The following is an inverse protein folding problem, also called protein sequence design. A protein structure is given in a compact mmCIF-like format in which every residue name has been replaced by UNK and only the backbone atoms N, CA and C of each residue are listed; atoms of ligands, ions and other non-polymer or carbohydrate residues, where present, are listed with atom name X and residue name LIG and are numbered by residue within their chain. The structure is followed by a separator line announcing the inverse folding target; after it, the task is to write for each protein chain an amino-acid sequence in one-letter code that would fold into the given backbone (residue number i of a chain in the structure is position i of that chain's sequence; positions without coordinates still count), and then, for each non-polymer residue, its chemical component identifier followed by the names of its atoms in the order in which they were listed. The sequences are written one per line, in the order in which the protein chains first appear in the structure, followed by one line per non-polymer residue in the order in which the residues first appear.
data_IF_870119382715
#
_entry.id   IF_870119382715
#
_cell.length_a   1.000
_cell.length_b   1.000
_cell.length_c   1.000
_cell.angle_alpha   90.00
_cell.angle_beta   90.00
_cell.angle_gamma   90.00
#
_symmetry.space_group_name_H-M   'P 1'
#
loop_
_entity.id
_entity.type
_entity.pdbx_description
1 polymer ?
#
# COMPACT_ATOMS: atom_id res chain seq x y z
N UNK A 1 -0.77 14.86 -18.69
CA UNK A 1 0.51 14.90 -18.55
C UNK A 1 1.29 15.42 -19.47
N UNK A 2 2.40 15.83 -20.09
CA UNK A 2 3.52 15.32 -21.01
C UNK A 2 4.36 14.01 -20.65
N UNK A 3 4.05 12.91 -21.02
CA UNK A 3 4.72 11.29 -20.82
C UNK A 3 5.85 11.44 -20.72
N UNK A 4 6.66 12.00 -21.70
CA UNK A 4 8.34 12.09 -21.62
C UNK A 4 8.63 13.38 -22.06
N UNK A 5 9.62 14.34 -22.15
CA UNK A 5 10.54 14.96 -22.44
C UNK A 5 11.88 15.10 -22.34
N UNK A 6 12.41 16.15 -23.13
CA UNK A 6 13.73 16.37 -23.66
C UNK A 6 14.50 17.44 -23.03
N UNK A 7 15.38 17.15 -22.22
CA UNK A 7 16.91 18.34 -21.88
C UNK A 7 18.11 18.23 -22.04
N UNK A 8 18.73 19.25 -21.60
CA UNK A 8 20.06 19.15 -21.93
C UNK A 8 21.09 19.25 -20.49
N UNK A 9 22.06 18.58 -20.64
CA UNK A 9 22.91 19.01 -19.34
C UNK A 9 23.20 20.63 -19.48
N UNK A 10 24.47 21.13 -18.79
CA UNK A 10 25.08 21.98 -18.79
C UNK A 10 26.23 21.24 -19.83
N UNK A 11 27.32 22.27 -19.46
CA UNK A 11 28.32 22.23 -20.55
C UNK A 11 28.88 20.72 -19.61
N UNK A 12 29.65 19.93 -20.30
CA UNK A 12 30.22 18.85 -19.68
C UNK A 12 31.42 18.31 -20.65
N UNK A 13 32.69 18.46 -20.19
CA UNK A 13 33.83 18.52 -21.26
C UNK A 13 33.99 16.92 -21.31
N UNK A 14 34.20 16.36 -22.17
CA UNK A 14 34.06 15.00 -22.54
C UNK A 14 35.71 14.51 -22.28
N UNK A 15 36.30 13.26 -22.12
CA UNK A 15 37.13 12.68 -22.08
C UNK A 15 38.36 13.22 -23.14
N UNK A 16 37.94 13.30 -24.50
CA UNK A 16 38.50 13.83 -25.53
C UNK A 16 38.91 15.36 -25.23
N UNK A 17 38.74 15.75 -24.58
CA UNK A 17 38.65 17.25 -24.25
C UNK A 17 37.93 18.20 -24.52
N UNK A 18 36.66 17.82 -25.69
CA UNK A 18 35.63 18.49 -26.03
C UNK A 18 34.55 18.48 -25.11
N UNK A 19 34.24 20.13 -25.32
CA UNK A 19 32.87 20.51 -24.33
C UNK A 19 31.29 20.34 -25.32
N UNK A 20 30.77 19.38 -24.41
CA UNK A 20 29.54 18.90 -25.26
C UNK A 20 27.84 19.31 -23.89
N UNK A 21 26.86 19.48 -24.64
CA UNK A 21 25.79 19.41 -23.84
C UNK A 21 25.18 18.06 -24.33
N UNK A 22 24.56 17.15 -23.53
CA UNK A 22 24.19 15.63 -23.76
C UNK A 22 22.66 16.54 -23.79
N UNK A 23 22.10 15.68 -24.92
CA UNK A 23 19.74 16.01 -24.71
C UNK A 23 19.78 14.61 -24.54
N UNK A 24 18.94 14.85 -23.36
CA UNK A 24 18.47 13.52 -22.64
C UNK A 24 16.99 13.09 -22.70
N UNK A 25 16.46 12.05 -22.64
CA UNK A 25 15.27 11.91 -22.42
C UNK A 25 14.07 11.67 -20.75
N UNK A 26 13.52 12.09 -20.54
CA UNK A 26 13.36 11.57 -19.10
C UNK A 26 11.68 11.98 -18.84
N UNK A 27 11.25 10.68 -18.58
CA UNK A 27 9.77 10.73 -18.12
C UNK A 27 9.06 11.60 -16.72
N UNK A 28 9.80 11.67 -15.73
CA UNK A 28 9.43 12.22 -14.62
C UNK A 28 9.66 13.64 -14.71
N UNK A 29 10.72 14.14 -14.05
CA UNK A 29 11.43 15.41 -14.15
C UNK A 29 12.70 15.39 -14.54
N UNK A 30 13.14 16.85 -14.41
CA UNK A 30 14.27 16.97 -15.74
C UNK A 30 15.33 16.39 -14.87
N UNK A 31 15.86 16.53 -13.56
CA UNK A 31 16.78 15.52 -12.69
C UNK A 31 16.74 14.13 -12.99
N UNK A 32 16.02 13.52 -13.44
CA UNK A 32 15.94 11.78 -13.81
C UNK A 32 15.89 11.70 -14.53
N UNK A 33 17.38 11.59 -15.88
CA UNK A 33 17.02 11.29 -16.83
C UNK A 33 16.99 9.56 -16.80
N UNK A 34 16.39 9.25 -17.81
CA UNK A 34 15.57 7.85 -18.93
C UNK A 34 17.02 6.90 -19.16
N UNK A 35 17.19 6.15 -18.63
CA UNK A 35 18.59 4.96 -19.31
C UNK A 35 18.02 4.51 -20.46
N UNK A 36 19.14 4.54 -21.42
CA UNK A 36 19.40 3.62 -22.08
C UNK A 36 19.32 2.22 -22.59
N UNK A 37 18.56 1.69 -21.85
CA UNK A 37 18.52 -0.43 -21.75
C UNK A 37 18.81 -0.89 -23.12
N UNK A 38 18.83 -0.51 -24.19
CA UNK A 38 18.96 -0.94 -25.56
C UNK A 38 20.49 -0.21 -26.34
N UNK A 39 21.06 0.35 -25.17
CA UNK A 39 22.43 1.02 -25.60
C UNK A 39 23.20 -0.61 -26.15
N UNK A 40 23.86 -0.56 -27.39
CA UNK A 40 24.83 -1.45 -27.33
C UNK A 40 25.72 -1.87 -27.30
N UNK A 41 26.79 -0.70 -26.69
CA UNK A 41 27.56 -0.94 -25.47
C UNK A 41 27.72 -1.92 -24.07
N UNK A 42 25.99 -1.94 -23.97
CA UNK A 42 25.59 -2.23 -22.41
C UNK A 42 25.84 -1.51 -21.21
N UNK A 43 26.38 -0.54 -21.36
CA UNK A 43 26.36 0.80 -20.27
C UNK A 43 25.50 0.97 -19.24
N UNK A 44 24.11 1.19 -19.58
CA UNK A 44 23.02 1.15 -18.56
C UNK A 44 23.43 -0.23 -17.92
N UNK A 45 23.13 -1.48 -18.28
CA UNK A 45 23.05 -2.97 -17.63
C UNK A 45 24.68 -3.15 -17.11
N UNK A 46 25.29 -2.82 -17.17
CA UNK A 46 27.28 -2.42 -16.36
C UNK A 46 26.47 -1.76 -15.02
N UNK A 47 25.76 -0.52 -15.40
CA UNK A 47 26.01 0.56 -14.40
C UNK A 47 24.87 -0.13 -13.08
N UNK A 48 23.78 -0.35 -13.73
CA UNK A 48 22.44 -0.36 -12.71
C UNK A 48 23.29 -1.71 -12.23
N UNK A 49 23.40 -3.07 -12.54
CA UNK A 49 23.98 -4.58 -12.42
C UNK A 49 25.45 -4.32 -11.48
N UNK A 50 26.26 -3.30 -12.03
CA UNK A 50 27.05 -2.73 -10.69
C UNK A 50 26.65 -2.49 -9.23
N UNK A 51 25.89 -1.32 -9.34
CA UNK A 51 25.21 -0.67 -8.37
C UNK A 51 24.69 -1.87 -7.60
N UNK A 52 23.45 -2.74 -8.57
CA UNK A 52 23.24 -3.63 -7.41
C UNK A 52 24.23 -4.48 -6.57
N UNK A 53 24.92 -5.08 -7.59
CA UNK A 53 26.30 -5.94 -6.74
C UNK A 53 27.23 -5.17 -5.81
N UNK A 54 26.81 -3.78 -5.50
CA UNK A 54 27.72 -2.98 -4.70
C UNK A 54 26.84 -2.79 -3.51
N UNK A 55 25.33 -2.31 -3.77
CA UNK A 55 24.49 -2.56 -2.56
C UNK A 55 24.13 -3.82 -1.82
N UNK A 56 24.30 -4.98 -2.44
CA UNK A 56 23.84 -6.63 -1.99
C UNK A 56 25.48 -6.82 -1.34
N UNK A 57 26.56 -6.91 -2.64
CA UNK A 57 27.58 -7.92 -1.99
C UNK A 57 28.93 -6.78 -1.38
N UNK A 58 28.62 -5.38 -0.97
CA UNK A 58 29.83 -4.83 -0.81
C UNK A 58 29.13 -3.86 0.73
N UNK A 59 27.60 -3.56 0.33
CA UNK A 59 27.26 -2.53 1.33
C UNK A 59 26.50 -3.99 2.64
N UNK A 60 26.20 -4.73 1.53
CA UNK A 60 25.57 -5.89 2.72
C UNK A 60 23.86 -5.57 3.17
N UNK A 61 23.31 -4.68 1.76
CA UNK A 61 21.55 -5.08 1.62
C UNK A 61 20.68 -6.43 1.42
N UNK A 62 20.14 -6.35 2.08
CA UNK A 62 19.30 -8.04 1.63
C UNK A 62 18.23 -8.09 0.54
N UNK A 63 17.89 -6.67 0.62
CA UNK A 63 16.76 -6.24 -0.47
C UNK A 63 17.20 -4.82 -1.17
N UNK A 64 16.57 -5.09 -2.51
CA UNK A 64 17.32 -3.58 -3.14
C UNK A 64 15.52 -3.46 -4.17
N UNK A 65 15.57 -2.25 -3.53
CA UNK A 65 14.09 -1.66 -4.27
C UNK A 65 14.37 -1.13 -5.83
N UNK A 66 13.44 -1.54 -6.47
CA UNK A 66 13.31 -1.03 -7.67
C UNK A 66 12.22 -0.17 -8.23
N UNK A 67 12.71 1.47 -8.39
CA UNK A 67 11.45 2.23 -8.52
C UNK A 67 11.26 2.72 -10.06
N UNK A 68 9.85 2.75 -10.03
CA UNK A 68 9.52 3.30 -11.08
C UNK A 68 9.64 1.78 -12.46
N UNK A 69 10.19 0.70 -11.74
CA UNK A 69 10.48 -0.21 -12.49
C UNK A 69 9.67 -0.40 -13.77
N UNK A 70 8.49 -0.34 -13.79
CA UNK A 70 7.41 -0.94 -15.43
C UNK A 70 8.27 0.08 -16.69
N UNK A 71 8.31 1.25 -16.19
CA UNK A 71 8.76 2.69 -17.17
C UNK A 71 9.66 1.89 -17.94
N UNK A 72 10.46 0.98 -18.08
CA UNK A 72 11.64 1.51 -18.70
C UNK A 72 12.09 1.15 -20.07
N UNK A 73 11.26 0.39 -20.64
CA UNK A 73 10.93 0.55 -22.36
C UNK A 73 10.73 1.53 -22.41
N UNK A 74 11.03 2.16 -24.21
CA UNK A 74 10.28 3.37 -24.56
C UNK A 74 10.32 3.14 -25.78
N UNK A 75 8.92 2.72 -26.90
CA UNK A 75 8.57 2.85 -28.07
C UNK A 75 7.76 3.46 -28.83
N UNK A 76 8.39 4.59 -29.80
CA UNK A 76 7.21 5.04 -30.46
C UNK A 76 6.88 4.54 -31.63
N UNK A 77 5.10 4.32 -31.26
CA UNK A 77 4.38 3.78 -32.04
C UNK A 77 4.09 3.98 -33.56
N UNK A 78 3.71 3.30 -34.00
CA UNK A 78 3.30 4.17 -36.17
C UNK A 78 2.27 5.40 -36.08
N UNK A 79 1.26 5.23 -34.86
CA UNK A 79 0.48 6.51 -34.71
C UNK A 79 1.08 7.31 -34.04
N UNK A 80 2.23 7.41 -33.54
CA UNK A 80 2.84 8.49 -33.26
C UNK A 80 2.75 8.92 -31.22
N UNK A 81 1.80 7.50 -30.87
CA UNK A 81 1.59 7.52 -29.32
C UNK A 81 3.40 7.01 -28.96
N UNK A 82 3.51 7.38 -27.81
CA UNK A 82 4.59 6.53 -27.02
C UNK A 82 4.09 5.91 -25.96
N UNK A 83 4.58 4.40 -26.35
CA UNK A 83 4.30 2.81 -25.26
C UNK A 83 5.56 3.16 -24.18
N UNK A 84 5.08 3.18 -23.22
CA UNK A 84 6.47 3.10 -22.39
C UNK A 84 5.56 2.17 -21.04
N UNK A 85 4.82 2.04 -20.09
CA UNK A 85 3.92 1.60 -19.66
C UNK A 85 3.91 0.24 -19.97
N UNK A 86 4.34 -0.76 -18.62
CA UNK A 86 3.95 -2.12 -19.57
C UNK A 86 4.96 -2.55 -20.79
N UNK A 87 5.75 -1.90 -20.73
CA UNK A 87 6.53 -2.63 -21.92
C UNK A 87 7.69 -3.84 -21.68
N UNK A 88 7.63 -4.68 -22.69
CA UNK A 88 7.87 -5.81 -22.98
C UNK A 88 9.55 -5.85 -22.29
N UNK A 89 10.49 -4.94 -22.55
CA UNK A 89 11.73 -4.60 -22.39
C UNK A 89 11.73 -4.31 -20.99
N UNK A 90 10.87 -4.14 -20.10
CA UNK A 90 10.95 -3.43 -18.40
C UNK A 90 10.38 -5.18 -18.26
N UNK A 91 9.70 -5.76 -18.77
CA UNK A 91 9.46 -7.56 -17.78
C UNK A 91 11.10 -8.23 -17.90
N UNK A 92 11.92 -8.43 -19.30
CA UNK A 92 13.27 -8.68 -19.32
C UNK A 92 14.37 -8.02 -18.74
N UNK A 93 14.42 -6.81 -18.07
CA UNK A 93 15.37 -6.25 -17.55
C UNK A 93 14.95 -5.93 -16.14
N UNK A 94 13.58 -6.42 -15.66
CA UNK A 94 13.59 -6.48 -14.08
C UNK A 94 13.67 -8.03 -13.42
N UNK A 95 13.51 -9.16 -14.94
CA UNK A 95 14.12 -10.28 -14.30
C UNK A 95 15.67 -10.62 -14.36
N UNK A 96 16.23 -10.05 -14.90
CA UNK A 96 17.79 -9.83 -15.33
C UNK A 96 18.04 -9.45 -13.70
N UNK A 97 17.08 -7.95 -12.85
CA UNK A 97 18.13 -7.10 -12.00
C UNK A 97 17.54 -8.32 -10.98
N UNK A 98 16.34 -8.88 -10.63
CA UNK A 98 15.64 -10.07 -9.92
C UNK A 98 16.78 -10.97 -9.66
N UNK A 99 17.67 -12.14 -10.95
CA UNK A 99 18.28 -12.94 -11.03
C UNK A 99 19.76 -12.66 -10.73
N UNK A 100 19.82 -11.48 -10.97
CA UNK A 100 21.16 -10.95 -10.30
C UNK A 100 21.36 -10.51 -8.27
N UNK A 101 20.30 -10.07 -8.15
CA UNK A 101 20.07 -10.24 -6.98
C UNK A 101 19.87 -11.48 -5.86
N UNK A 102 19.28 -12.15 -6.47
CA UNK A 102 18.97 -13.87 -5.78
C UNK A 102 20.53 -14.37 -6.11
N UNK A 103 21.23 -14.16 -6.86
CA UNK A 103 22.59 -15.01 -7.13
C UNK A 103 23.81 -14.31 -6.37
N UNK A 104 23.06 -13.25 -5.99
CA UNK A 104 24.34 -12.45 -4.47
C UNK A 104 23.55 -12.87 -3.56
N UNK A 105 22.62 -13.25 -2.98
CA UNK A 105 21.55 -13.84 -1.93
C UNK A 105 20.51 -13.33 -1.44
N UNK A 106 20.48 -11.93 -2.60
CA UNK A 106 19.46 -10.71 -1.44
C UNK A 106 17.97 -11.29 -2.65
N UNK A 107 17.13 -10.05 -2.47
CA UNK A 107 16.02 -10.21 -3.31
C UNK A 107 15.31 -8.83 -3.56
N UNK A 108 14.53 -8.38 -4.55
CA UNK A 108 13.91 -7.29 -5.02
C UNK A 108 12.52 -7.32 -4.75
N UNK A 109 12.35 -6.09 -4.14
CA UNK A 109 10.89 -5.86 -5.00
C UNK A 109 10.91 -3.90 -5.21
N UNK A 110 9.24 -4.36 -6.04
CA UNK A 110 9.15 -3.38 -7.05
C UNK A 110 8.18 -2.50 -6.64
N UNK A 111 8.12 -0.86 -7.49
CA UNK A 111 7.15 -0.29 -7.23
C UNK A 111 6.40 -0.05 -8.61
N UNK A 112 5.41 -1.23 -8.25
CA UNK A 112 4.52 -1.61 -9.87
C UNK A 112 3.02 -1.12 -9.25
N UNK A 113 2.68 -0.47 -10.27
CA UNK A 113 0.71 -0.02 -10.00
C UNK A 113 0.58 -0.24 -11.36
N UNK A 114 0.35 -1.38 -11.86
CA UNK A 114 0.06 -2.11 -12.61
C UNK A 114 -1.67 -3.07 -12.98
N UNK A 115 -2.24 -3.30 -14.00
CA UNK A 115 -3.37 -4.14 -14.42
C UNK A 115 -3.05 -5.41 -13.88
N UNK A 116 -4.00 -5.88 -13.19
CA UNK A 116 -3.58 -7.49 -12.35
C UNK A 116 -2.68 -8.57 -13.85
N UNK A 117 -3.48 -8.57 -14.70
CA UNK A 117 -2.52 -9.32 -15.69
C UNK A 117 -1.38 -8.83 -15.87
N UNK A 118 -0.69 -7.79 -16.21
CA UNK A 118 0.64 -7.03 -16.44
C UNK A 118 1.17 -7.51 -14.94
N UNK A 119 0.91 -7.30 -13.70
CA UNK A 119 1.49 -7.50 -12.53
C UNK A 119 1.71 -8.94 -12.62
N UNK A 120 0.64 -10.01 -12.91
CA UNK A 120 0.86 -11.35 -12.72
C UNK A 120 2.27 -11.58 -13.75
N UNK A 121 2.62 -11.29 -14.67
CA UNK A 121 3.50 -11.23 -15.62
C UNK A 121 4.65 -10.68 -14.96
N UNK A 122 4.87 -9.60 -14.62
CA UNK A 122 5.65 -8.74 -14.09
C UNK A 122 6.64 -9.90 -12.73
N UNK A 123 5.49 -10.10 -11.85
CA UNK A 123 6.21 -11.10 -10.91
C UNK A 123 6.68 -12.42 -10.92
N UNK A 124 6.27 -12.76 -12.05
CA UNK A 124 6.07 -14.35 -12.39
C UNK A 124 7.82 -14.62 -12.76
N UNK A 125 8.45 -14.10 -13.05
CA UNK A 125 9.81 -14.36 -13.60
C UNK A 125 11.04 -13.11 -12.77
N UNK A 126 10.11 -12.02 -12.52
CA UNK A 126 10.71 -10.68 -12.08
C UNK A 126 10.90 -10.69 -10.35
N UNK A 127 10.84 -9.47 -9.79
CA UNK A 127 11.06 -9.06 -8.28
C UNK A 127 10.41 -9.93 -7.62
N UNK A 128 10.89 -10.13 -6.45
CA UNK A 128 10.29 -11.56 -5.78
C UNK A 128 8.50 -10.86 -4.94
N UNK A 129 9.10 -9.59 -4.26
CA UNK A 129 7.75 -8.65 -4.15
C UNK A 129 7.43 -7.24 -4.81
N UNK A 130 6.50 -6.80 -4.38
CA UNK A 130 5.46 -5.44 -5.22
C UNK A 130 5.39 -4.58 -3.75
N UNK A 131 4.93 -3.44 -3.79
CA UNK A 131 3.83 -2.75 -2.95
C UNK A 131 2.60 -3.13 -3.22
N UNK A 132 1.97 -2.63 -2.41
CA UNK A 132 0.33 -3.34 -2.37
C UNK A 132 -0.77 -2.04 -3.15
N UNK A 133 -0.24 -1.57 -4.41
CA UNK A 133 -1.29 -0.95 -4.85
C UNK A 133 -2.45 -1.22 -5.33
N UNK A 134 -3.04 -2.53 -5.04
CA UNK A 134 -3.92 -3.73 -5.76
C UNK A 134 -5.20 -3.11 -4.46
N UNK A 135 -4.56 -3.30 -2.93
CA UNK A 135 -5.55 -3.38 -2.18
C UNK A 135 -5.85 -2.01 -1.40
N UNK A 136 -5.31 -1.34 -1.89
CA UNK A 136 -5.09 0.15 -0.93
C UNK A 136 -6.20 1.23 -1.02
N UNK A 137 -6.36 1.88 -2.27
CA UNK A 137 -7.47 2.43 -2.76
C UNK A 137 -9.15 1.78 -1.91
N UNK A 138 -8.81 0.43 -2.41
CA UNK A 138 -10.36 0.03 -1.81
C UNK A 138 -10.32 -0.13 -0.60
N UNK A 139 -9.18 -0.64 0.45
CA UNK A 139 -9.88 -0.59 1.79
C UNK A 139 -9.76 0.88 2.36
N UNK A 140 -9.48 2.02 1.85
CA UNK A 140 -9.12 3.45 2.13
C UNK A 140 -10.85 3.70 1.67
N UNK A 141 -11.65 2.95 0.74
CA UNK A 141 -12.72 3.38 0.10
C UNK A 141 -13.78 2.45 1.06
N UNK A 142 -13.30 1.53 1.51
CA UNK A 142 -14.00 0.54 2.31
C UNK A 142 -14.03 1.67 3.92
N UNK A 143 -13.48 2.07 4.73
CA UNK A 143 -12.90 2.65 5.67
C UNK A 143 -13.69 3.78 5.15
N UNK A 144 -14.14 4.95 4.32
CA UNK A 144 -14.31 5.89 3.58
C UNK A 144 -16.10 5.60 3.47
N UNK A 145 -16.64 4.81 3.12
CA UNK A 145 -17.88 4.35 2.53
C UNK A 145 -18.81 3.51 4.11
N UNK A 146 -17.75 2.81 4.50
CA UNK A 146 -18.75 1.98 5.69
C UNK A 146 -19.05 0.73 4.39
N UNK A 147 -18.43 0.81 3.49
CA UNK A 147 -19.37 -0.51 2.01
C UNK A 147 -18.01 -1.03 1.31
N UNK A 148 -17.61 -2.46 2.45
CA UNK A 148 -16.52 -3.56 1.80
C UNK A 148 -16.58 -3.78 0.47
N UNK A 149 -17.58 -3.86 -0.24
CA UNK A 149 -17.87 -4.98 -1.42
C UNK A 149 -17.05 -4.63 -2.53
N UNK A 150 -16.23 -3.45 -2.71
CA UNK A 150 -15.39 -3.33 -3.41
C UNK A 150 -14.11 -3.67 -3.38
N UNK A 151 -13.15 -3.88 -2.00
CA UNK A 151 -12.05 -4.39 -1.71
C UNK A 151 -12.56 -6.23 -1.58
N UNK A 152 -13.89 -6.84 -1.36
CA UNK A 152 -14.28 -7.92 -1.53
C UNK A 152 -13.88 -8.67 -3.02
N UNK A 153 -14.45 -7.42 -4.09
CA UNK A 153 -14.22 -7.57 -5.28
C UNK A 153 -12.98 -7.88 -5.80
N UNK A 154 -12.04 -6.63 -5.61
CA UNK A 154 -10.65 -6.67 -6.33
C UNK A 154 -9.99 -8.01 -5.28
N UNK A 155 -10.05 -9.07 -4.14
CA UNK A 155 -9.57 -10.33 -3.83
C UNK A 155 -9.91 -10.97 -4.65
N UNK A 156 -11.21 -11.34 -5.31
CA UNK A 156 -11.71 -12.64 -5.84
C UNK A 156 -11.16 -12.02 -7.71
N UNK A 157 -11.35 -10.68 -7.73
CA UNK A 157 -9.67 -10.27 -9.39
C UNK A 157 -8.44 -10.99 -8.83
N UNK A 158 -8.61 -10.73 -8.07
CA UNK A 158 -6.38 -11.37 -7.47
C UNK A 158 -7.04 -12.75 -7.74
N UNK A 159 -7.27 -13.58 -7.11
CA UNK A 159 -7.80 -14.67 -6.85
C UNK A 159 -7.43 -15.54 -8.53
N UNK A 160 -8.44 -14.62 -9.53
CA UNK A 160 -9.20 -14.91 -11.08
C UNK A 160 -7.68 -15.10 -11.58
N UNK A 161 -7.02 -14.05 -11.76
CA UNK A 161 -5.26 -13.18 -11.89
C UNK A 161 -4.68 -13.74 -11.32
N UNK A 162 -4.65 -14.68 -10.56
CA UNK A 162 -3.36 -15.27 -9.74
C UNK A 162 -2.35 -14.19 -9.26
N UNK A 163 -2.65 -13.52 -9.14
CA UNK A 163 -1.82 -12.10 -8.06
C UNK A 163 -1.68 -13.01 -6.12
N UNK A 164 -0.57 -13.26 -6.15
CA UNK A 164 -0.62 -13.64 -4.92
C UNK A 164 -0.65 -12.78 -4.19
N UNK A 165 -1.46 -12.58 -2.63
CA UNK A 165 -0.98 -11.65 -1.79
C UNK A 165 0.35 -11.62 -1.59
N UNK A 166 0.54 -12.99 -1.05
CA UNK A 166 2.07 -13.19 -0.23
C UNK A 166 3.16 -12.42 -0.99
N UNK A 167 3.64 -12.05 -1.99
CA UNK A 167 4.21 -11.39 -2.81
C UNK A 167 4.17 -9.73 -2.74
N UNK A 168 3.07 -9.53 -1.66
CA UNK A 168 2.90 -8.01 -1.72
C UNK A 168 3.25 -7.15 -0.30
N UNK A 169 4.05 -6.20 -0.31
CA UNK A 169 3.87 -5.48 0.96
C UNK A 169 3.00 -4.78 1.09
N UNK A 170 1.95 -4.90 2.45
CA UNK A 170 1.06 -4.68 2.30
C UNK A 170 1.21 -3.42 3.88
N UNK A 171 1.14 -2.51 3.20
CA UNK A 171 1.85 -0.76 3.71
C UNK A 171 0.40 0.12 3.70
N UNK A 172 0.32 0.77 4.92
CA UNK A 172 -0.55 1.54 5.43
C UNK A 172 -0.18 3.22 4.16
N UNK A 173 0.89 3.17 4.51
CA UNK A 173 1.28 4.69 3.18
C UNK A 173 3.16 4.66 3.27
N UNK A 174 3.45 4.89 2.06
CA UNK A 174 4.81 4.90 1.36
C UNK A 174 5.00 6.63 1.28
N UNK A 175 6.21 7.23 1.03
CA UNK A 175 6.68 8.16 1.06
C UNK A 175 6.16 9.56 -0.24
N UNK A 176 5.01 8.56 -0.98
CA UNK A 176 4.24 9.19 -2.45
C UNK A 176 2.68 9.36 -1.14
N UNK A 177 2.01 10.40 -2.31
CA UNK A 177 0.39 10.31 -1.92
C UNK A 177 -0.07 8.99 -2.20
N UNK A 178 -1.09 9.07 -0.99
CA UNK A 178 -2.00 8.06 -1.26
C UNK A 178 -2.89 8.01 -2.99
N UNK A 179 -2.20 6.88 -3.38
CA UNK A 179 -2.67 6.69 -4.76
C UNK A 179 -4.26 6.18 -5.11
N UNK A 180 -4.80 6.72 -6.16
CA UNK A 180 -6.46 6.26 -6.19
C UNK A 180 -6.72 5.73 -7.81
N UNK A 181 -4.95 5.53 -8.50
CA UNK A 181 -5.35 4.48 -9.70
C UNK A 181 -6.42 3.30 -9.80
N UNK A 182 -6.88 2.25 -8.87
CA UNK A 182 -7.44 1.53 -8.87
C UNK A 182 -6.98 0.27 -10.43
N UNK A 183 -5.85 0.01 -10.19
CA UNK A 183 -4.85 -0.75 -10.77
C UNK A 183 -5.72 -1.89 -11.36
N UNK A 184 -6.06 -2.67 -10.20
CA UNK A 184 -7.01 -3.96 -10.57
C UNK A 184 -8.31 -3.64 -11.75
N UNK A 185 -8.55 -2.54 -11.72
CA UNK A 185 -9.88 -2.04 -12.88
C UNK A 185 -9.06 -1.41 -13.80
N UNK A 186 -7.82 -1.27 -14.78
CA UNK A 186 -6.80 -0.99 -15.53
C UNK A 186 -6.70 -1.65 -16.51
N UNK A 187 -6.31 -1.32 -17.45
CA UNK A 187 -6.24 -2.35 -18.87
C UNK A 187 -7.46 -2.95 -19.28
N UNK A 188 -7.04 -4.14 -19.73
CA UNK A 188 -8.53 -5.17 -20.04
C UNK A 188 -9.56 -5.13 -19.08
N UNK A 189 -9.37 -4.94 -17.89
CA UNK A 189 -10.63 -4.65 -17.01
C UNK A 189 -11.72 -3.42 -17.04
N UNK A 190 -11.23 -2.61 -17.87
CA UNK A 190 -11.21 -0.94 -17.67
C UNK A 190 -12.66 -1.32 -18.68
N UNK A 191 -13.22 -1.87 -19.76
CA UNK A 191 -14.09 -2.46 -20.49
C UNK A 191 -15.25 -3.52 -20.02
N UNK A 192 -14.52 -4.25 -18.91
CA UNK A 192 -15.11 -5.30 -18.54
C UNK A 192 -16.30 -4.77 -17.59
N UNK A 193 -17.88 -5.67 -17.47
CA UNK A 193 -18.63 -5.26 -16.79
C UNK A 193 -18.34 -5.74 -15.18
N UNK A 194 -18.25 -5.20 -14.55
CA UNK A 194 -18.81 -5.21 -13.15
C UNK A 194 -20.23 -5.30 -12.48
N UNK A 195 -20.76 -5.92 -11.30
CA UNK A 195 -21.48 -5.95 -10.73
C UNK A 195 -20.77 -5.09 -9.03
N UNK A 196 -21.54 -3.47 -9.24
CA UNK A 196 -21.25 -3.29 -7.93
C UNK A 196 -22.19 -2.44 -7.34
N UNK A 197 -22.56 -1.83 -5.83
CA UNK A 197 -23.37 -1.40 -5.43
C UNK A 197 -24.72 -1.71 -6.07
N UNK A 198 -25.17 -3.12 -6.46
CA UNK A 198 -26.41 -3.54 -7.34
C UNK A 198 -26.55 -2.95 -8.74
N UNK A 199 -25.38 -2.20 -9.08
CA UNK A 199 -25.54 -1.57 -10.75
C UNK A 199 -24.80 -2.30 -11.67
N UNK A 200 -24.85 -2.24 -12.93
CA UNK A 200 -23.82 -3.38 -13.87
C UNK A 200 -22.63 -1.91 -14.52
N UNK A 201 -21.41 -2.04 -14.19
CA UNK A 201 -20.84 -0.68 -14.85
C UNK A 201 -18.95 -1.35 -15.21
N UNK A 202 -18.88 -0.43 -16.24
CA UNK A 202 -17.38 -0.86 -16.61
C UNK A 202 -16.46 -0.68 -15.26
N UNK A 203 -15.23 -1.01 -15.48
CA UNK A 203 -14.14 -1.26 -14.77
C UNK A 203 -13.80 0.47 -14.77
N UNK A 204 -13.60 0.85 -15.83
CA UNK A 204 -13.67 2.86 -15.78
C UNK A 204 -14.42 3.70 -15.41
N UNK A 205 -15.92 2.95 -15.63
CA UNK A 205 -17.17 3.80 -14.75
C UNK A 205 -17.06 3.58 -13.30
N UNK A 206 -16.44 2.34 -12.61
CA UNK A 206 -16.07 1.95 -11.58
C UNK A 206 -15.18 2.94 -10.39
N UNK A 207 -14.24 2.69 -11.49
CA UNK A 207 -12.49 4.00 -11.04
C UNK A 207 -13.45 4.85 -10.90
N UNK A 208 -13.68 5.77 -12.24
CA UNK A 208 -14.28 7.41 -12.05
C UNK A 208 -15.09 7.44 -10.94
N UNK A 209 -15.86 6.94 -10.60
CA UNK A 209 -17.36 7.22 -9.72
C UNK A 209 -16.80 6.69 -7.84
N UNK A 210 -15.82 5.82 -7.56
CA UNK A 210 -15.33 5.64 -6.72
C UNK A 210 -14.14 6.50 -6.41
N UNK A 211 -12.91 6.84 -7.66
CA UNK A 211 -12.28 8.33 -7.41
C UNK A 211 -12.66 9.46 -6.73
N UNK A 212 -14.18 10.23 -7.51
CA UNK A 212 -14.89 11.52 -7.24
C UNK A 212 -15.27 11.40 -6.26
N UNK A 213 -15.78 10.34 -5.35
CA UNK A 213 -16.32 9.67 -3.84
C UNK A 213 -15.27 10.29 -2.95
N UNK A 214 -14.07 9.63 -3.29
CA UNK A 214 -13.03 9.86 -2.47
C UNK A 214 -13.04 11.20 -2.00
N UNK A 215 -12.36 11.78 -3.62
CA UNK A 215 -11.75 13.17 -3.48
C UNK A 215 -13.14 14.24 -3.11
N UNK A 216 -14.50 13.89 -2.79
CA UNK A 216 -15.25 14.70 -2.29
C UNK A 216 -15.33 14.44 -0.70
N UNK A 217 -14.86 13.53 -0.24
CA UNK A 217 -14.67 13.20 1.28
C UNK A 217 -13.03 13.69 1.63
N UNK A 218 -12.14 13.54 0.98
CA UNK A 218 -10.94 13.47 1.24
C UNK A 218 -9.82 14.97 0.88
N UNK A 219 -10.43 15.85 0.16
CA UNK A 219 -10.18 17.49 -0.18
C UNK A 219 -11.11 18.17 -0.56
N UNK A 220 -10.55 19.40 -0.65
CA UNK A 220 -11.47 20.39 -0.31
C UNK A 220 -12.08 21.13 0.86
N UNK A 221 -12.88 21.63 1.11
CA UNK A 221 -13.85 22.46 1.40
C UNK A 221 -13.83 21.31 3.06
N UNK A 222 -13.90 19.46 3.04
CA UNK A 222 -14.15 18.55 3.97
C UNK A 222 -13.05 18.68 4.56
N UNK A 223 -12.00 18.58 3.83
CA UNK A 223 -10.36 18.54 4.88
C UNK A 223 -9.43 19.20 3.17
N UNK A 224 -9.81 20.44 3.99
CA UNK A 224 -8.68 21.30 3.11
C UNK A 224 -7.04 21.50 3.45
N UNK A 225 -6.91 20.35 4.34
CA UNK A 225 -5.27 20.33 4.40
C UNK A 225 -4.44 19.26 3.84
N UNK A 226 -5.46 18.49 3.11
CA UNK A 226 -5.02 18.03 2.26
C UNK A 226 -4.66 17.92 0.80
N UNK A 227 -4.06 17.37 0.11
CA UNK A 227 -3.98 18.00 -1.62
C UNK A 227 -3.88 17.24 -2.96
N UNK A 228 -4.36 17.58 -3.76
CA UNK A 228 -4.71 16.65 -4.91
C UNK A 228 -3.10 16.53 -5.55
N UNK A 229 -2.52 15.28 -5.92
CA UNK A 229 -1.39 15.00 -6.39
C UNK A 229 -1.35 13.89 -7.70
N UNK A 230 -1.22 14.51 -8.79
CA UNK A 230 -1.65 13.44 -9.70
C UNK A 230 -3.11 12.63 -9.69
N UNK A 231 -3.25 11.46 -10.01
CA UNK A 231 -4.37 10.94 -9.34
C UNK A 231 -5.05 10.72 -8.26
N UNK A 232 -3.72 10.85 -7.15
CA UNK A 232 -3.88 10.70 -5.69
C UNK A 232 -4.35 12.13 -4.77
N UNK A 233 -3.69 11.78 -3.63
CA UNK A 233 -4.17 12.66 -2.59
C UNK A 233 -2.85 12.67 -1.54
N UNK A 234 -2.28 13.60 -1.48
CA UNK A 234 -1.25 13.93 -0.39
C UNK A 234 -1.81 14.34 0.69
N UNK A 235 -1.59 13.15 1.90
CA UNK A 235 -2.38 13.59 3.15
C UNK A 235 -1.54 12.09 3.90
N UNK A 236 -1.57 12.29 5.16
CA UNK A 236 -1.06 11.13 5.84
C UNK A 236 -2.19 10.33 6.36
N UNK A 237 -2.04 9.03 7.08
CA UNK A 237 -3.03 8.46 7.06
C UNK A 237 -3.98 8.46 8.42
N UNK A 238 -3.30 9.50 9.30
CA UNK A 238 -4.15 10.04 10.42
C UNK A 238 -4.98 11.78 9.83
N UNK A 239 -4.40 11.74 8.74
CA UNK A 239 -5.10 12.81 8.29
C UNK A 239 -5.97 12.24 7.94
N UNK A 240 -5.80 11.29 6.83
CA UNK A 240 -7.15 10.72 5.97
C UNK A 240 -7.98 10.44 7.40
N UNK A 241 -8.39 9.84 8.17
CA UNK A 241 -9.05 9.23 8.94
C UNK A 241 -9.78 10.36 9.76
N UNK A 242 -8.41 11.33 10.17
CA UNK A 242 -9.58 12.86 10.41
C UNK A 242 -10.64 13.33 9.49
N UNK A 243 -9.98 13.04 8.04
CA UNK A 243 -11.45 13.35 7.04
C UNK A 243 -12.39 12.94 7.09
N UNK A 244 -12.43 11.55 7.35
CA UNK A 244 -12.93 10.14 7.71
C UNK A 244 -14.18 11.01 8.96
N UNK A 245 -13.59 11.36 9.75
CA UNK A 245 -14.56 11.69 10.91
C UNK A 245 -14.78 13.03 11.13
N UNK A 246 -15.08 13.87 9.60
CA UNK A 246 -15.41 15.26 9.43
C UNK A 246 -14.34 16.26 10.40
N UNK A 247 -13.47 16.11 10.82
CA UNK A 247 -12.65 16.81 11.35
C UNK A 247 -11.96 18.14 10.06
N UNK A 248 -12.64 19.08 10.02
CA UNK A 248 -11.92 20.41 8.71
C UNK A 248 -10.74 20.96 9.35
N UNK A 249 -10.51 20.82 10.37
CA UNK A 249 -9.44 21.43 11.45
C UNK A 249 -8.50 20.67 12.24
N UNK A 250 -7.42 20.59 11.42
CA UNK A 250 -6.42 19.90 12.28
C UNK A 250 -6.07 20.54 13.81
N UNK A 251 -5.89 21.64 13.87
CA UNK A 251 -5.57 22.62 15.31
C UNK A 251 -6.73 22.49 16.30
N UNK A 252 -7.61 21.67 16.11
CA UNK A 252 -9.22 21.87 16.69
C UNK A 252 -9.06 20.16 17.28
N UNK A 253 -7.79 19.23 16.92
CA UNK A 253 -8.57 17.89 17.69
C UNK A 253 -8.54 17.74 19.09
N UNK A 254 -9.97 17.26 19.30
CA UNK A 254 -9.74 16.82 20.93
C UNK A 254 -9.28 15.44 21.44
N UNK A 255 -8.65 15.19 22.32
CA UNK A 255 -8.36 14.16 23.17
C UNK A 255 -9.54 13.15 22.55
N UNK A 256 -10.48 12.88 22.72
CA UNK A 256 -11.53 11.81 22.01
C UNK A 256 -11.48 11.84 20.29
N UNK A 257 -11.04 12.68 20.22
CA UNK A 257 -11.13 12.65 18.47
C UNK A 257 -9.75 11.87 18.00
N UNK A 258 -8.59 11.91 19.19
CA UNK A 258 -7.62 11.19 18.90
C UNK A 258 -7.49 9.58 19.28
N UNK A 259 -8.30 9.35 20.27
CA UNK A 259 -8.99 8.18 20.33
C UNK A 259 -9.23 7.47 19.32
N UNK A 260 -10.66 8.32 18.29
CA UNK A 260 -11.36 8.02 17.41
C UNK A 260 -10.23 7.45 16.20
N UNK A 261 -9.47 8.38 15.94
CA UNK A 261 -8.50 8.56 14.76
C UNK A 261 -7.78 7.19 15.45
N UNK A 262 -6.94 6.93 16.43
CA UNK A 262 -5.89 5.72 16.59
C UNK A 262 -6.94 4.59 16.53
N UNK A 263 -8.26 4.42 17.00
CA UNK A 263 -8.52 2.93 16.82
C UNK A 263 -9.10 3.04 15.03
N UNK A 264 -9.43 3.61 14.45
CA UNK A 264 -9.61 3.70 12.84
C UNK A 264 -7.72 3.23 12.07
N UNK A 265 -6.80 3.91 12.62
CA UNK A 265 -6.13 3.70 12.25
C UNK A 265 -5.25 2.15 12.57
N UNK A 266 -5.87 2.08 13.47
CA UNK A 266 -5.21 0.22 14.02
C UNK A 266 -5.76 -0.79 13.13
N UNK A 267 -7.07 0.01 13.06
CA UNK A 267 -7.99 -0.93 12.06
C UNK A 267 -7.39 -0.87 10.91
N UNK A 268 -6.80 0.10 10.09
CA UNK A 268 -6.04 -0.12 8.73
C UNK A 268 -5.07 -1.12 8.83
N UNK A 269 -3.83 -0.81 10.22
CA UNK A 269 -2.91 -1.75 10.14
C UNK A 269 -3.46 -3.08 10.87
N UNK A 270 -4.38 -3.32 11.51
CA UNK A 270 -4.77 -4.60 11.40
C UNK A 270 -5.14 -5.03 9.89
N UNK A 271 -5.85 -4.66 8.92
CA UNK A 271 -6.03 -5.11 7.78
C UNK A 271 -5.05 -5.77 6.73
N UNK A 272 -3.45 -4.45 7.42
CA UNK A 272 -2.67 -4.68 6.42
C UNK A 272 -1.91 -5.55 7.38
N UNK A 273 -1.61 -6.03 8.34
CA UNK A 273 -1.03 -6.93 9.05
C UNK A 273 -1.36 -8.67 8.93
N UNK A 274 -2.73 -8.75 8.75
CA UNK A 274 -3.60 -9.86 9.33
C UNK A 274 -3.69 -10.45 7.71
N UNK A 275 -2.61 -10.42 6.88
CA UNK A 275 -2.75 -10.86 5.31
C UNK A 275 -1.59 -11.85 5.10
N UNK A 276 -1.10 -12.52 4.26
CA UNK A 276 0.08 -13.21 4.11
C UNK A 276 0.51 -12.25 3.14
N UNK A 277 2.29 -12.07 3.15
CA UNK A 277 3.45 -11.38 2.58
C UNK A 277 4.12 -10.20 3.54
N UNK A 278 4.42 -9.24 3.04
CA UNK A 278 5.35 -8.59 3.98
C UNK A 278 3.80 -7.40 5.11
N UNK A 279 4.38 -7.18 5.95
CA UNK A 279 3.94 -5.83 6.67
C UNK A 279 4.76 -4.88 6.79
N UNK A 280 5.04 -3.71 5.91
CA UNK A 280 5.60 -2.65 6.95
C UNK A 280 4.50 -1.07 7.22
N UNK A 281 5.30 -0.59 7.31
CA UNK A 281 4.77 0.99 8.49
C UNK A 281 5.67 1.90 8.39
N UNK A 282 5.21 3.22 8.37
CA UNK A 282 6.09 4.26 8.38
C UNK A 282 6.34 4.59 10.04
N UNK A 283 7.24 5.20 10.23
CA UNK A 283 7.41 5.91 11.50
C UNK A 283 6.70 6.79 11.39
N UNK A 284 6.15 7.51 10.69
CA UNK A 284 4.93 8.75 10.99
C UNK A 284 3.60 8.04 11.35
N UNK A 285 3.64 6.83 10.66
CA UNK A 285 2.12 6.37 10.98
C UNK A 285 2.43 5.78 12.72
N UNK A 286 3.38 5.45 13.22
CA UNK A 286 4.21 5.00 14.87
C UNK A 286 3.43 5.66 15.53
N UNK A 287 3.44 7.54 15.53
CA UNK A 287 3.39 8.22 16.10
C UNK A 287 2.20 9.28 15.80
N UNK A 288 1.36 8.68 14.87
CA UNK A 288 0.30 9.53 14.39
C UNK A 288 0.17 10.85 13.34
N UNK A 289 1.39 11.13 12.78
CA UNK A 289 1.61 11.99 12.20
C UNK A 289 0.49 13.02 11.48
N UNK A 290 0.07 14.02 11.70
CA UNK A 290 -0.77 14.79 10.75
C UNK A 290 0.20 15.75 9.57
N UNK A 291 -1.05 15.99 8.30
CA UNK A 291 -0.21 16.18 7.15
C UNK A 291 -0.12 17.93 7.61
N UNK A 292 1.39 18.37 6.86
CA UNK A 292 1.60 19.80 7.21
C UNK A 292 0.56 20.56 6.90
N UNK A 293 0.90 21.93 7.19
CA UNK A 293 0.04 22.99 6.78
C UNK A 293 1.03 23.54 5.20
N UNK A 294 0.02 23.85 3.90
CA UNK A 294 0.75 23.94 2.90
C UNK A 294 1.46 25.14 3.04
N UNK A 295 0.91 26.39 4.03
CA UNK A 295 1.76 27.31 4.22
C UNK A 295 3.45 27.47 4.56
N UNK A 296 3.95 26.13 5.58
CA UNK A 296 4.56 25.61 5.81
C UNK A 296 6.10 25.23 4.75
N UNK A 297 5.48 24.44 4.30
CA UNK A 297 6.00 24.19 2.98
C UNK A 297 6.09 24.51 1.48
N UNK A 298 5.48 25.94 1.20
CA UNK A 298 5.16 26.77 0.60
C UNK A 298 6.66 27.00 -0.63
N UNK A 299 7.47 27.08 -0.56
CA UNK A 299 8.79 26.79 -1.20
C UNK A 299 9.08 25.48 -1.83
N UNK A 300 8.50 24.35 -1.11
CA UNK A 300 8.60 23.42 -1.75
C UNK A 300 7.67 22.72 -2.73
N UNK A 301 6.03 23.19 -2.71
CA UNK A 301 4.43 23.03 -3.61
C UNK A 301 5.24 23.63 -4.85
N UNK A 302 6.57 24.53 -5.14
CA UNK A 302 6.37 25.57 -6.52
C UNK A 302 6.47 24.82 -7.53
N UNK A 303 7.14 23.35 -7.29
CA UNK A 303 6.91 22.71 -8.58
C UNK A 303 5.96 21.93 -8.93
N UNK A 304 4.81 21.95 -8.09
CA UNK A 304 3.53 21.31 -8.03
C UNK A 304 3.50 19.79 -7.25
N UNK A 305 4.79 18.99 -6.31
CA UNK A 305 4.91 18.17 -5.70
C UNK A 305 3.89 18.68 -4.56
N UNK A 306 2.53 18.55 -4.61
CA UNK A 306 1.91 18.22 -3.62
C UNK A 306 2.80 17.25 -1.92
N UNK A 307 3.47 16.31 -2.29
CA UNK A 307 3.54 15.21 -1.50
C UNK A 307 4.68 15.93 -0.12
N UNK A 308 5.01 17.39 -1.08
CA UNK A 308 5.79 17.88 0.85
C UNK A 308 4.82 18.35 1.99
N UNK A 309 3.76 18.30 1.89
CA UNK A 309 2.67 18.20 2.81
C UNK A 309 2.34 16.69 3.97
N UNK A 310 2.85 15.72 3.42
CA UNK A 310 2.79 14.46 4.30
C UNK A 310 4.13 14.50 4.49
N UNK A 311 5.02 14.84 4.20
CA UNK A 311 6.36 14.64 4.52
C UNK A 311 6.90 15.37 5.82
N UNK A 312 6.12 15.44 6.68
CA UNK A 312 6.93 16.30 8.06
C UNK A 312 7.59 15.43 9.04
N UNK A 313 8.90 16.38 9.23
CA UNK A 313 9.73 15.93 10.37
C UNK A 313 9.06 15.55 11.59
N UNK A 314 9.37 14.20 12.35
CA UNK A 314 8.81 13.69 13.54
C UNK A 314 9.82 13.06 14.76
N UNK A 315 9.57 13.26 15.70
CA UNK A 315 10.44 12.51 16.88
C UNK A 315 10.23 11.02 17.59
N UNK A 316 10.37 9.59 16.72
CA UNK A 316 10.37 8.70 16.95
C UNK A 316 10.09 7.88 18.26
N UNK A 317 11.35 8.76 18.46
CA UNK A 317 12.08 8.00 20.09
C UNK A 317 11.92 9.52 21.15
N UNK A 318 11.26 10.49 20.87
CA UNK A 318 11.10 11.21 22.21
C UNK A 318 12.60 12.15 22.35
N UNK A 319 13.91 11.84 21.69
CA UNK A 319 15.17 12.35 21.86
C UNK A 319 15.02 13.75 21.42
N UNK A 320 14.57 14.29 20.51
CA UNK A 320 14.60 16.15 20.54
C UNK A 320 12.80 16.65 20.60
N UNK A 321 12.47 16.72 21.66
CA UNK A 321 11.33 17.48 22.08
C UNK A 321 11.05 18.46 21.80
N UNK A 322 12.15 19.41 21.89
CA UNK A 322 12.23 20.69 21.37
C UNK A 322 12.89 21.32 20.09
N UNK A 323 13.12 20.30 18.88
CA UNK A 323 12.77 20.53 17.94
C UNK A 323 11.78 20.94 17.00
N UNK A 324 12.56 21.90 16.11
CA UNK A 324 11.19 22.33 15.21
C UNK A 324 10.97 21.94 13.59
N UNK A 325 11.79 20.57 13.59
CA UNK A 325 12.18 20.22 12.20
C UNK A 325 13.18 19.48 11.67
N UNK A 326 13.63 19.20 10.95
CA UNK A 326 14.85 18.05 10.52
C UNK A 326 15.91 19.03 9.81
N UNK A 327 17.04 18.39 10.05
CA UNK A 327 18.29 19.09 9.45
C UNK A 327 17.74 19.34 7.74
N UNK A 328 16.76 18.73 7.09
CA UNK A 328 16.39 18.96 5.71
C UNK A 328 15.53 19.79 5.55
N UNK A 329 15.48 20.80 6.62
CA UNK A 329 14.66 21.69 6.54
C UNK A 329 13.34 21.50 6.41
N UNK A 330 12.66 20.27 6.91
CA UNK A 330 11.38 20.23 6.88
C UNK A 330 10.99 20.37 8.23
N UNK A 331 9.25 21.00 8.52
CA UNK A 331 8.60 21.55 9.60
C UNK A 331 8.61 19.97 10.38
N UNK A 332 8.15 20.61 11.63
CA UNK A 332 7.62 19.12 12.37
C UNK A 332 6.29 18.88 12.63
N UNK A 333 6.02 17.82 11.79
CA UNK A 333 4.41 17.16 11.92
C UNK A 333 4.29 16.92 13.78
N UNK A 334 2.27 17.54 13.54
CA UNK A 334 1.98 16.99 14.80
C UNK A 334 1.53 15.56 14.98
N UNK A 335 2.43 15.25 15.89
CA UNK A 335 1.98 14.09 16.18
C UNK A 335 1.29 13.27 17.53
N UNK A 336 -0.29 12.63 16.98
CA UNK A 336 -0.81 12.57 17.85
C UNK A 336 -0.61 11.76 18.86
N UNK A 337 -0.06 10.30 18.51
CA UNK A 337 -0.04 9.08 19.43
C UNK A 337 1.34 9.78 20.25
N UNK A 338 2.29 9.97 20.34
CA UNK A 338 3.73 10.62 20.88
C UNK A 338 4.60 9.73 20.63
N UNK A 339 5.75 10.15 20.88
CA UNK A 339 6.87 9.19 21.25
C UNK A 339 6.76 7.39 21.52
N UNK A 340 7.06 6.66 20.22
CA UNK A 340 7.08 5.00 20.63
C UNK A 340 7.90 4.42 22.59
N UNK A 341 8.50 4.54 22.47
CA UNK A 341 8.74 4.22 24.31
C UNK A 341 7.59 4.45 25.12
N UNK A 342 7.16 6.31 25.13
CA UNK A 342 5.74 6.14 26.09
C UNK A 342 4.70 5.40 25.71
N UNK A 343 4.13 5.26 24.43
CA UNK A 343 3.23 3.94 23.41
C UNK A 343 3.69 2.63 24.37
N UNK A 344 4.76 2.47 24.29
CA UNK A 344 4.81 0.80 24.99
C UNK A 344 4.80 0.70 26.69
N UNK A 345 4.73 2.08 26.91
CA UNK A 345 4.60 1.49 28.58
C UNK A 345 2.83 1.59 28.70
N UNK A 346 1.76 2.01 27.94
CA UNK A 346 0.45 1.97 27.50
C UNK A 346 0.59 0.82 26.86
N UNK A 347 -0.62 -0.47 27.51
CA UNK A 347 -0.97 -1.51 27.05
C UNK A 347 -1.92 -1.52 25.44
N UNK A 348 -2.74 -0.04 25.97
CA UNK A 348 -3.79 0.13 25.39
C UNK A 348 -3.53 1.11 23.93
N UNK A 349 -2.34 1.84 23.76
CA UNK A 349 -2.29 2.94 22.98
C UNK A 349 -1.56 1.90 21.78
N UNK A 350 -1.73 3.06 20.23
CA UNK A 350 -1.46 2.37 18.93
C UNK A 350 -0.05 1.24 18.81
N UNK A 351 1.00 1.46 19.29
CA UNK A 351 1.99 1.13 19.31
C UNK A 351 2.36 -0.59 20.04
N UNK A 352 1.44 -0.57 21.31
CA UNK A 352 1.11 -1.80 21.89
C UNK A 352 0.66 -2.49 21.39
N UNK A 353 -0.90 -2.64 21.03
CA UNK A 353 -1.83 -2.56 20.21
C UNK A 353 -1.07 -3.21 18.88
N UNK A 354 -1.01 -2.99 18.07
CA UNK A 354 0.32 -3.35 17.05
C UNK A 354 1.15 -4.29 17.26
N UNK A 355 1.75 -3.99 17.86
CA UNK A 355 2.58 -4.89 18.71
C UNK A 355 2.41 -6.40 19.29
N UNK A 356 1.13 -6.11 19.80
CA UNK A 356 0.08 -7.81 19.94
C UNK A 356 -0.19 -8.38 18.69
N UNK A 357 -0.69 -7.61 17.55
CA UNK A 357 -1.20 -7.89 16.51
C UNK A 357 -0.13 -8.47 15.71
N UNK A 358 1.19 -7.69 15.34
CA UNK A 358 2.35 -8.45 14.94
C UNK A 358 3.00 -10.07 15.61
N UNK A 359 2.85 -9.84 17.01
CA UNK A 359 2.93 -11.04 17.40
C UNK A 359 2.22 -12.50 17.39
N UNK A 360 0.84 -11.82 16.84
CA UNK A 360 -0.31 -13.20 16.87
C UNK A 360 0.27 -13.73 15.48
N UNK A 361 0.37 -12.90 14.21
CA UNK A 361 1.26 -12.93 13.02
C UNK A 361 2.06 -13.67 12.61
N UNK A 362 3.30 -13.63 13.84
CA UNK A 362 4.53 -14.03 13.37
C UNK A 362 4.26 -15.24 14.34
N UNK A 363 3.29 -15.66 15.09
CA UNK A 363 3.46 -17.16 15.92
C UNK A 363 2.65 -17.99 15.05
N UNK A 364 1.37 -17.27 14.29
CA UNK A 364 0.80 -17.85 12.88
C UNK A 364 1.78 -18.11 11.88
N UNK A 365 2.65 -17.69 11.89
CA UNK A 365 3.44 -17.54 9.85
C UNK A 365 2.43 -17.29 9.31
N UNK A 366 2.06 -15.97 9.69
CA UNK A 366 1.02 -15.53 8.18
C UNK A 366 1.47 -15.00 7.28
N UNK A 367 2.73 -14.26 7.28
CA UNK A 367 3.40 -13.64 6.20
C UNK A 367 3.86 -15.05 5.22
N UNK A 368 3.95 -16.18 5.36
CA UNK A 368 4.21 -17.25 4.65
C UNK A 368 2.70 -18.12 3.97
N UNK A 369 1.53 -17.50 4.68
CA UNK A 369 0.54 -18.06 4.39
C UNK A 369 -0.39 -18.31 2.74
N UNK A 370 -1.08 -18.46 2.45
CA UNK A 370 -1.75 -18.33 0.95
C UNK A 370 -3.16 -17.86 1.48
N UNK A 371 -3.50 -16.75 1.00
CA UNK A 371 -5.00 -16.59 0.64
C UNK A 371 -6.01 -17.61 -0.23
N UNK A 372 -6.67 -18.29 0.91
CA UNK A 372 -7.69 -18.92 -0.17
C UNK A 372 -9.25 -18.95 -0.22
N UNK A 373 -9.83 -17.54 0.36
CA UNK A 373 -10.51 -17.28 0.00
C UNK A 373 -11.27 -15.03 0.30
N UNK A 374 -12.05 -14.92 0.07
CA UNK A 374 -12.24 -14.33 0.48
C UNK A 374 -14.03 -14.02 0.39
N UNK A 375 -14.78 -14.69 0.95
CA UNK A 375 -16.23 -15.46 0.56
C UNK A 375 -17.26 -13.88 1.24
N UNK A 376 -17.97 -14.38 -0.24
CA UNK A 376 -18.93 -12.86 -0.28
C UNK A 376 -19.60 -12.95 1.41
N UNK A 377 -20.25 -11.98 1.81
CA UNK A 377 -20.73 -11.61 2.61
C UNK A 377 -21.92 -10.63 2.99
N UNK A 378 -23.42 -10.43 3.50
CA UNK A 378 -24.08 -9.32 3.24
C UNK A 378 -24.39 -8.13 3.63
N UNK A 379 -23.43 -8.04 4.94
CA UNK A 379 -23.33 -6.86 6.00
C UNK A 379 -22.26 -5.75 5.00
N UNK A 380 -22.49 -5.39 4.71
CA UNK A 380 -21.80 -4.25 3.52
C UNK A 380 -20.96 -3.69 4.47
N UNK A 381 -20.54 -3.39 5.63
CA UNK A 381 -19.10 -2.81 6.07
C UNK A 381 -18.29 -4.06 6.11
N UNK A 382 -18.77 -5.17 6.56
CA UNK A 382 -17.76 -6.65 7.07
C UNK A 382 -17.42 -6.92 5.72
N UNK A 383 -15.81 -6.85 5.92
CA UNK A 383 -14.78 -7.71 4.61
C UNK A 383 -14.35 -9.32 5.40
N UNK A 384 -14.33 -10.20 4.85
CA UNK A 384 -13.36 -11.50 5.52
C UNK A 384 -12.51 -12.05 4.44
N UNK A 385 -11.55 -12.29 5.31
CA UNK A 385 -9.86 -12.78 4.24
C UNK A 385 -9.88 -14.50 5.00
N UNK A 386 -9.88 -15.56 4.14
CA UNK A 386 -9.57 -16.40 4.73
C UNK A 386 -8.11 -16.93 4.13
N UNK A 387 -7.16 -16.93 5.04
CA UNK A 387 -5.76 -17.41 4.85
C UNK A 387 -4.86 -19.51 5.24
N UNK A 388 -4.68 -19.37 4.65
CA UNK A 388 -4.34 -21.52 4.61
C UNK A 388 -3.12 -20.85 5.87
N UNK A 389 -2.30 -21.35 7.00
CA UNK A 389 -1.42 -20.66 7.46
C UNK A 389 -0.34 -22.51 6.93
N UNK A 390 0.84 -22.01 6.84
CA UNK A 390 1.84 -22.44 6.67
C UNK A 390 2.18 -24.21 7.74
N UNK A 391 2.83 -25.12 7.31
CA UNK A 391 3.70 -26.32 8.27
C UNK A 391 1.71 -27.13 9.08
N UNK A 392 0.75 -26.36 9.03
CA UNK A 392 -0.15 -26.62 9.65
C UNK A 392 -1.81 -26.93 9.28
N UNK A 393 -1.57 -26.42 7.88
CA UNK A 393 -2.57 -26.27 6.70
C UNK A 393 -4.21 -25.82 7.75
N UNK A 394 -3.70 -25.20 9.07
CA UNK A 394 -5.03 -24.74 9.49
C UNK A 394 -5.61 -23.47 9.00
N UNK A 395 -6.90 -22.97 8.84
CA UNK A 395 -7.18 -21.74 8.49
C UNK A 395 -7.24 -20.12 9.43
N UNK A 396 -6.50 -19.55 9.08
CA UNK A 396 -6.82 -18.12 9.57
C UNK A 396 -8.34 -17.14 8.59
N UNK A 397 -8.74 -16.54 9.83
CA UNK A 397 -9.83 -15.88 9.57
C UNK A 397 -9.70 -14.89 9.78
N UNK A 398 -9.61 -13.44 9.05
CA UNK A 398 -9.64 -11.86 9.53
C UNK A 398 -10.90 -11.39 9.01
N UNK A 399 -11.49 -11.08 10.05
CA UNK A 399 -13.21 -10.23 9.36
C UNK A 399 -12.80 -9.03 10.29
N UNK A 400 -12.96 -8.03 9.62
CA UNK A 400 -13.22 -6.61 9.87
C UNK A 400 -14.46 -6.04 9.29
N UNK A 401 -14.69 -5.03 10.28
CA UNK A 401 -16.07 -4.24 10.45
C UNK A 401 -15.68 -2.52 9.88
N UNK A 402 -15.70 -2.28 8.73
CA UNK A 402 -15.77 -1.08 8.07
C UNK A 402 -16.45 -0.29 8.56
N UNK A 403 -17.66 -0.63 8.67
CA UNK A 403 -18.77 0.41 9.06
C UNK A 403 -18.78 0.62 10.78
N UNK A 404 -19.83 1.90 10.48
CA UNK A 404 -20.13 2.25 12.15
C UNK A 404 -21.13 1.28 12.87
N UNK A 405 -21.92 0.57 12.26
CA UNK A 405 -22.78 -0.59 12.70
C UNK A 405 -22.57 -1.71 13.00
N UNK A 406 -22.99 -2.61 14.06
CA UNK A 406 -22.96 -3.83 14.59
C UNK A 406 -23.25 -4.66 13.31
N UNK A 407 -22.36 -5.81 13.10
CA UNK A 407 -22.03 -6.64 11.98
C UNK A 407 -22.81 -7.96 12.75
N UNK A 408 -23.43 -9.07 12.29
CA UNK A 408 -23.83 -10.49 12.78
C UNK A 408 -23.83 -10.94 11.98
N UNK A 409 -22.96 -11.77 11.22
CA UNK A 409 -23.29 -12.77 10.51
C UNK A 409 -22.83 -14.33 10.71
N UNK A 410 -22.98 -15.52 9.84
CA UNK A 410 -22.80 -16.89 9.72
C UNK A 410 -21.81 -16.64 8.14
N UNK A 411 -21.04 -16.81 8.62
CA UNK A 411 -19.82 -16.39 6.98
C UNK A 411 -19.85 -18.16 6.58
N UNK A 412 -19.57 -18.65 5.26
CA UNK A 412 -19.34 -19.50 4.60
C UNK A 412 -17.48 -19.59 4.65
N UNK A 413 -16.80 -20.69 5.06
CA UNK A 413 -15.06 -20.60 5.33
C UNK A 413 -15.20 -21.50 4.82
N UNK A 414 -14.55 -21.69 3.41
CA UNK A 414 -13.85 -22.61 2.10
C UNK A 414 -12.93 -23.37 2.89
N UNK A 415 -13.10 -24.70 3.13
CA UNK A 415 -12.38 -25.50 3.76
C UNK A 415 -12.49 -25.70 4.86
N UNK A 416 -13.88 -24.90 5.70
CA UNK A 416 -13.83 -25.28 6.75
C UNK A 416 -14.71 -26.85 7.42
N UNK A 417 -14.74 -26.87 8.71
CA UNK A 417 -15.20 -28.36 8.89
C UNK A 417 -15.85 -28.59 10.25
N UNK A 418 -17.37 -28.89 10.39
CA UNK A 418 -17.62 -29.32 12.20
C UNK A 418 -16.88 -29.39 13.20
N UNK A 419 -15.79 -30.65 12.46
CA UNK A 419 -14.69 -30.81 13.65
C UNK A 419 -13.49 -30.21 13.71
N UNK A 420 -13.02 -29.27 13.30
CA UNK A 420 -12.15 -27.95 13.31
C UNK A 420 -12.47 -27.25 14.79
N UNK A 421 -11.29 -27.08 16.08
CA UNK A 421 -11.59 -25.78 16.53
C UNK A 421 -11.15 -24.58 16.65
N UNK A 422 -12.34 -23.64 16.32
CA UNK A 422 -12.31 -22.24 16.44
C UNK A 422 -11.84 -21.76 17.97
N UNK A 423 -10.77 -20.90 17.82
CA UNK A 423 -10.39 -20.07 18.62
C UNK A 423 -9.71 -18.16 18.02
N UNK A 424 -10.40 -17.72 18.90
CA UNK A 424 -10.09 -16.04 18.96
C UNK A 424 -8.53 -15.71 19.10
N UNK A 425 -7.75 -15.67 17.94
CA UNK A 425 -5.90 -15.38 18.65
C UNK A 425 -5.79 -13.93 19.42
N UNK A 426 -6.38 -13.21 18.77
CA UNK A 426 -5.96 -11.69 19.57
C UNK A 426 -7.17 -11.80 21.29
N UNK A 427 -7.79 -12.58 21.23
CA UNK A 427 -8.65 -12.86 22.39
C UNK A 427 -9.15 -13.49 23.01
N UNK A 428 -7.81 -14.36 23.29
CA UNK A 428 -8.38 -16.30 23.94
C UNK A 428 -9.22 -16.26 24.81
N UNK A 429 -9.52 -15.50 25.36
CA UNK A 429 -10.64 -15.85 26.71
C UNK A 429 -11.85 -15.47 25.91
N UNK A 430 -12.08 -15.36 24.75
CA UNK A 430 -13.59 -14.81 24.15
C UNK A 430 -14.32 -15.84 24.13
N UNK A 431 -15.45 -16.12 24.13
CA UNK A 431 -16.54 -17.35 24.30
C UNK A 431 -16.79 -18.17 23.17
N UNK A 432 -16.02 -19.61 23.19
CA UNK A 432 -15.89 -20.71 22.14
C UNK A 432 -16.77 -20.34 20.85
N UNK A 433 -16.29 -20.03 19.58
CA UNK A 433 -17.14 -20.35 18.36
C UNK A 433 -16.97 -21.70 17.94
N UNK A 434 -17.70 -22.47 16.94
CA UNK A 434 -17.83 -23.42 16.13
C UNK A 434 -18.32 -23.48 14.83
N UNK A 435 -17.59 -24.28 14.07
CA UNK A 435 -17.88 -24.38 12.54
C UNK A 435 -18.86 -25.55 12.84
N UNK A 436 -20.50 -24.65 11.81
CA UNK A 436 -21.58 -24.99 11.43
C UNK A 436 -21.32 -26.68 10.50
N UNK A 437 -22.52 -27.22 10.93
CA UNK A 437 -22.79 -28.26 9.49
C UNK A 437 -22.86 -27.64 7.98
N UNK A 438 -22.43 -26.87 8.08
CA UNK A 438 -22.96 -25.95 6.64
C UNK A 438 -21.12 -25.78 6.35
N UNK A 439 -20.10 -25.47 7.42
CA UNK A 439 -19.07 -25.00 7.37
C UNK A 439 -18.88 -23.18 7.14
N UNK A 440 -20.15 -23.13 8.03
CA UNK A 440 -20.10 -21.06 8.36
C UNK A 440 -19.78 -21.18 10.18
N UNK A 441 -18.85 -19.82 10.07
CA UNK A 441 -18.75 -19.39 11.24
C UNK A 441 -19.11 -17.95 11.65
N UNK A 442 -20.05 -17.85 12.60
CA UNK A 442 -20.44 -16.90 12.98
C UNK A 442 -19.41 -15.74 13.22
N UNK A 443 -19.76 -14.56 12.74
CA UNK A 443 -18.56 -13.18 13.09
C UNK A 443 -19.85 -12.68 13.46
N UNK A 444 -19.09 -11.56 14.69
CA UNK A 444 -20.26 -11.02 15.32
C UNK A 444 -19.14 -9.74 15.80
N UNK A 445 -19.02 -8.74 14.99
CA UNK A 445 -18.23 -7.62 15.43
C UNK A 445 -19.47 -6.13 15.48
N UNK A 446 -19.04 -4.98 16.41
CA UNK A 446 -19.22 -3.71 16.47
C UNK A 446 -19.28 -2.96 15.56
N UNK A 447 -19.37 -1.63 15.58
CA UNK A 447 -19.08 -0.98 14.25
C UNK A 447 -17.23 -0.67 14.62
N UNK A 448 -16.44 -0.56 13.45
CA UNK A 448 -15.24 -0.84 13.36
C UNK A 448 -14.04 -1.66 13.97
N UNK A 449 -15.28 -2.48 14.31
CA UNK A 449 -14.21 -3.83 15.34
C UNK A 449 -13.82 -4.68 13.92
N UNK A 450 -12.91 -5.51 14.51
CA UNK A 450 -12.18 -6.91 14.13
C UNK A 450 -11.87 -7.87 14.78
N UNK A 451 -11.36 -9.29 14.07
CA UNK A 451 -11.51 -10.37 14.77
C UNK A 451 -10.40 -11.13 13.76
N UNK A 452 -9.80 -12.38 14.45
CA UNK A 452 -8.83 -13.18 13.61
C UNK A 452 -9.09 -14.81 14.82
N UNK A 453 -9.71 -15.06 13.63
CA UNK A 453 -10.10 -16.80 14.30
C UNK A 453 -8.85 -17.86 13.74
N UNK A 454 -8.52 -18.71 14.84
CA UNK A 454 -7.85 -19.95 13.55
C UNK A 454 -8.64 -20.92 13.78
N UNK A 455 -8.75 -21.92 13.09
CA UNK A 455 -9.48 -23.12 12.32
C UNK A 455 -8.71 -24.44 12.29
N UNK A 456 -8.45 -24.66 13.62
CA UNK A 456 -7.67 -25.42 13.61
C UNK A 456 -8.19 -27.19 13.25
N UNK A 457 -7.23 -27.93 12.64
CA UNK A 457 -7.94 -29.21 12.37
C UNK A 457 -7.17 -30.16 13.50
N UNK A 458 -8.18 -30.75 13.90
CA UNK A 458 -8.08 -32.13 15.19
C UNK A 458 -6.53 -33.26 14.58
#
# INVERSE_FOLDING_TARGET
MKVTDWSATGIVRGVDGVDRRWVYLHIFKQGQPTLDWLDPSFATERLVIGDEVDEIGVLGDDMVRLDANSLLGIEREPNGQVWFADHPLSVTVNQLLADTARKLGGYTFEELAAPLDAMHTMLSGGPDLSYDFVTRPEYDDALLTGDAELLGLVYRLMQQYHVDSGRLIHALQNHDELYMGFAPFGGAQADQLFAFRGRRMTGQALVDLTRQEMYVRLIGERAPYNLKFGEGIACTTASLIAAKLGIRDLSRITPSDVKRIEHLHLLLAFFNAMQPGVFALSGWDLVGDLTLPAAAVRGRLADGDTRWINRGAYDLLGSNPTATGSEAGLPRATALYGPLPRQLEHPDSFASQLARILKVRSELRLYAGEVVDAPAVRAKGLFVLVSRLPDSGDLEVTAINFGDSPVDESVAIKGAAPTMKVSDVLEPEAPRLAVDAAGRVRVSLKGYGWQALRLARR
#
